data_IF_449932818554
#
_entry.id   IF_449932818554
#
_cell.length_a   1.000
_cell.length_b   1.000
_cell.length_c   1.000
_cell.angle_alpha   90.00
_cell.angle_beta   90.00
_cell.angle_gamma   90.00
#
_symmetry.space_group_name_H-M   'P 1'
#
loop_
_entity.id
_entity.type
_entity.pdbx_description
1 polymer ?
2 water ?
#
# COMPACT_ATOMS: atom_id res chain seq x y z
N UNK A 12 15.68 -20.88 -34.43
CA UNK A 12 16.28 -19.79 -33.68
C UNK A 12 15.24 -19.12 -32.79
N UNK A 13 13.99 -19.06 -33.26
CA UNK A 13 12.93 -18.46 -32.47
C UNK A 13 12.61 -19.29 -31.24
N UNK A 14 12.63 -20.62 -31.38
CA UNK A 14 12.37 -21.49 -30.24
C UNK A 14 13.49 -21.41 -29.21
N UNK A 15 14.73 -21.25 -29.66
CA UNK A 15 15.86 -21.18 -28.74
C UNK A 15 15.96 -19.82 -28.07
N UNK A 16 15.70 -18.75 -28.81
CA UNK A 16 15.73 -17.42 -28.22
C UNK A 16 14.62 -17.22 -27.21
N UNK A 17 13.46 -17.83 -27.45
CA UNK A 17 12.37 -17.75 -26.49
C UNK A 17 12.68 -18.52 -25.21
N UNK A 18 13.41 -19.64 -25.33
CA UNK A 18 13.76 -20.42 -24.15
C UNK A 18 14.77 -19.68 -23.29
N UNK A 19 15.76 -19.03 -23.91
CA UNK A 19 16.73 -18.25 -23.14
C UNK A 19 16.08 -17.03 -22.50
N UNK A 20 15.05 -16.47 -23.14
CA UNK A 20 14.36 -15.32 -22.56
C UNK A 20 13.60 -15.72 -21.30
N UNK A 21 12.84 -16.81 -21.37
CA UNK A 21 12.13 -17.29 -20.18
C UNK A 21 13.10 -17.75 -19.11
N UNK A 22 14.26 -18.26 -19.50
CA UNK A 22 15.27 -18.67 -18.54
C UNK A 22 15.79 -17.47 -17.74
N UNK A 23 16.09 -16.36 -18.43
CA UNK A 23 16.63 -15.20 -17.75
C UNK A 23 15.57 -14.58 -16.84
N UNK A 24 14.33 -14.48 -17.32
CA UNK A 24 13.28 -13.83 -16.55
C UNK A 24 12.95 -14.64 -15.29
N UNK A 25 12.85 -15.96 -15.43
CA UNK A 25 12.56 -16.80 -14.27
C UNK A 25 13.67 -16.72 -13.23
N UNK A 26 14.93 -16.68 -13.69
CA UNK A 26 16.05 -16.58 -12.76
C UNK A 26 16.08 -15.22 -12.09
N UNK A 27 15.77 -14.16 -12.83
CA UNK A 27 15.72 -12.82 -12.25
C UNK A 27 14.59 -12.71 -11.24
N UNK A 28 13.40 -13.24 -11.56
CA UNK A 28 12.29 -13.17 -10.62
C UNK A 28 12.61 -13.91 -9.33
N UNK A 29 13.33 -15.04 -9.44
CA UNK A 29 13.70 -15.80 -8.26
C UNK A 29 14.68 -15.04 -7.38
N UNK A 30 15.66 -14.36 -7.99
CA UNK A 30 16.61 -13.58 -7.22
C UNK A 30 15.97 -12.34 -6.62
N UNK A 31 15.05 -11.72 -7.37
CA UNK A 31 14.44 -10.47 -6.92
C UNK A 31 13.54 -10.66 -5.71
N UNK A 32 13.07 -11.89 -5.46
CA UNK A 32 12.26 -12.13 -4.27
C UNK A 32 13.08 -12.00 -3.00
N UNK A 33 14.39 -12.25 -3.07
CA UNK A 33 15.25 -12.25 -1.90
C UNK A 33 16.10 -10.99 -1.81
N UNK A 34 16.64 -10.53 -2.94
CA UNK A 34 17.56 -9.39 -2.95
C UNK A 34 16.92 -8.12 -3.46
N UNK A 35 15.63 -8.12 -3.76
CA UNK A 35 15.09 -6.96 -4.44
C UNK A 35 15.76 -6.79 -5.78
N UNK A 36 15.91 -5.53 -6.19
CA UNK A 36 16.55 -5.22 -7.47
C UNK A 36 18.07 -5.05 -7.34
N UNK A 37 18.66 -5.52 -6.25
CA UNK A 37 20.10 -5.37 -6.05
C UNK A 37 20.92 -6.40 -6.82
N UNK A 38 20.31 -7.50 -7.25
CA UNK A 38 21.04 -8.53 -7.98
C UNK A 38 21.57 -7.97 -9.30
N UNK A 39 22.83 -8.28 -9.59
CA UNK A 39 23.44 -7.73 -10.80
C UNK A 39 23.08 -8.58 -12.01
N UNK A 40 23.41 -8.06 -13.19
CA UNK A 40 23.20 -8.81 -14.42
C UNK A 40 24.05 -10.07 -14.45
N UNK A 41 25.27 -10.00 -13.92
CA UNK A 41 26.13 -11.17 -13.87
C UNK A 41 25.55 -12.24 -12.94
N UNK A 42 25.00 -11.82 -11.80
CA UNK A 42 24.41 -12.78 -10.88
C UNK A 42 23.17 -13.43 -11.48
N UNK A 43 22.39 -12.68 -12.26
CA UNK A 43 21.25 -13.27 -12.95
C UNK A 43 21.70 -14.36 -13.91
N UNK A 44 22.79 -14.10 -14.66
CA UNK A 44 23.29 -15.07 -15.62
C UNK A 44 23.78 -16.34 -14.92
N UNK A 45 24.52 -16.20 -13.82
CA UNK A 45 24.99 -17.36 -13.08
C UNK A 45 23.83 -18.18 -12.53
N UNK A 46 22.78 -17.51 -12.05
CA UNK A 46 21.62 -18.23 -11.52
C UNK A 46 20.86 -18.95 -12.62
N UNK A 47 20.80 -18.36 -13.82
CA UNK A 47 20.13 -18.97 -14.96
C UNK A 47 20.95 -20.07 -15.62
N UNK A 48 22.20 -20.26 -15.21
CA UNK A 48 23.07 -21.19 -15.91
C UNK A 48 23.40 -20.77 -17.33
N UNK A 49 23.40 -19.47 -17.61
CA UNK A 49 23.72 -18.94 -18.92
C UNK A 49 25.01 -18.13 -18.88
N UNK A 50 25.65 -18.02 -20.03
CA UNK A 50 26.85 -17.22 -20.12
C UNK A 50 26.55 -15.74 -19.96
N UNK A 51 27.50 -15.03 -19.34
CA UNK A 51 27.34 -13.60 -19.12
C UNK A 51 27.18 -12.86 -20.44
N UNK A 52 27.94 -13.26 -21.45
CA UNK A 52 27.83 -12.61 -22.76
C UNK A 52 26.47 -12.79 -23.39
N UNK A 53 25.84 -13.94 -23.19
CA UNK A 53 24.51 -14.17 -23.75
C UNK A 53 23.46 -13.28 -23.10
N UNK A 54 23.49 -13.20 -21.77
CA UNK A 54 22.51 -12.38 -21.06
C UNK A 54 22.77 -10.90 -21.30
N UNK A 55 24.05 -10.52 -21.38
CA UNK A 55 24.39 -9.10 -21.56
C UNK A 55 23.97 -8.61 -22.94
N UNK A 56 24.11 -9.45 -23.97
CA UNK A 56 23.67 -9.05 -25.30
C UNK A 56 22.16 -8.94 -25.36
N UNK A 57 21.44 -9.81 -24.65
CA UNK A 57 19.98 -9.72 -24.63
C UNK A 57 19.51 -8.54 -23.80
N UNK A 58 20.14 -8.32 -22.65
CA UNK A 58 19.77 -7.23 -21.74
C UNK A 58 21.03 -6.47 -21.38
N UNK A 59 21.37 -5.40 -22.13
CA UNK A 59 22.59 -4.66 -21.83
C UNK A 59 22.52 -3.83 -20.56
N UNK A 60 21.32 -3.55 -20.06
CA UNK A 60 21.14 -2.75 -18.86
C UNK A 60 20.11 -3.41 -17.94
N UNK A 61 20.18 -3.05 -16.66
CA UNK A 61 19.16 -3.50 -15.72
C UNK A 61 17.78 -3.02 -16.13
N UNK A 62 17.71 -1.81 -16.69
CA UNK A 62 16.42 -1.24 -17.08
C UNK A 62 15.77 -2.04 -18.20
N UNK A 63 16.58 -2.54 -19.13
CA UNK A 63 16.05 -3.41 -20.18
C UNK A 63 15.51 -4.72 -19.59
N UNK A 64 16.21 -5.27 -18.59
CA UNK A 64 15.72 -6.46 -17.93
C UNK A 64 14.42 -6.18 -17.18
N UNK A 65 14.31 -5.01 -16.56
CA UNK A 65 13.10 -4.67 -15.81
C UNK A 65 11.90 -4.55 -16.75
N UNK A 66 12.11 -4.03 -17.96
CA UNK A 66 11.00 -3.88 -18.88
C UNK A 66 10.51 -5.22 -19.41
N UNK A 67 11.44 -6.12 -19.73
CA UNK A 67 11.06 -7.45 -20.17
C UNK A 67 10.32 -8.22 -19.09
N UNK A 68 10.78 -8.07 -17.83
CA UNK A 68 10.07 -8.67 -16.71
C UNK A 68 8.68 -8.08 -16.57
N UNK A 69 8.56 -6.76 -16.65
CA UNK A 69 7.27 -6.09 -16.53
C UNK A 69 6.32 -6.52 -17.65
N UNK A 70 6.82 -6.55 -18.89
CA UNK A 70 5.99 -6.97 -20.01
C UNK A 70 5.60 -8.45 -19.85
N UNK A 71 6.54 -9.29 -19.46
CA UNK A 71 6.22 -10.69 -19.18
C UNK A 71 5.22 -10.80 -18.02
N UNK A 72 5.33 -9.93 -17.03
CA UNK A 72 4.40 -9.98 -15.91
C UNK A 72 2.98 -9.66 -16.30
N UNK A 73 2.80 -8.72 -17.22
CA UNK A 73 1.46 -8.43 -17.72
C UNK A 73 0.90 -9.59 -18.53
N UNK A 74 1.76 -10.26 -19.30
CA UNK A 74 1.32 -11.43 -20.05
C UNK A 74 0.92 -12.56 -19.10
N UNK A 75 1.67 -12.75 -18.01
CA UNK A 75 1.27 -13.73 -17.00
C UNK A 75 -0.08 -13.37 -16.39
N UNK A 76 -0.29 -12.08 -16.12
CA UNK A 76 -1.56 -11.64 -15.55
C UNK A 76 -2.70 -11.83 -16.55
N UNK A 77 -2.43 -11.65 -17.83
CA UNK A 77 -3.45 -11.91 -18.85
C UNK A 77 -3.86 -13.37 -18.84
N UNK A 78 -2.90 -14.29 -18.73
CA UNK A 78 -3.23 -15.69 -18.64
C UNK A 78 -4.03 -16.06 -17.41
N UNK A 79 -3.77 -15.36 -16.29
CA UNK A 79 -4.53 -15.62 -15.07
C UNK A 79 -5.98 -15.15 -15.22
N UNK A 80 -6.18 -14.00 -15.85
CA UNK A 80 -7.55 -13.53 -16.11
C UNK A 80 -8.27 -14.46 -17.07
N UNK A 81 -7.56 -14.97 -18.08
CA UNK A 81 -8.13 -15.96 -18.98
C UNK A 81 -8.58 -17.19 -18.22
N UNK A 82 -7.74 -17.71 -17.34
CA UNK A 82 -8.10 -18.89 -16.56
C UNK A 82 -9.26 -18.60 -15.63
N UNK A 83 -9.29 -17.41 -15.01
CA UNK A 83 -10.34 -17.08 -14.06
C UNK A 83 -11.71 -17.09 -14.71
N UNK A 84 -11.80 -16.63 -15.96
CA UNK A 84 -13.06 -16.62 -16.68
C UNK A 84 -13.59 -18.02 -16.98
N UNK A 85 -12.76 -19.05 -16.82
CA UNK A 85 -13.20 -20.43 -16.97
C UNK A 85 -13.71 -21.05 -15.68
N UNK A 86 -13.66 -20.32 -14.56
CA UNK A 86 -14.21 -20.84 -13.32
C UNK A 86 -15.74 -20.83 -13.35
N UNK A 87 -16.33 -21.84 -12.71
CA UNK A 87 -17.77 -22.03 -12.78
C UNK A 87 -18.53 -20.90 -12.09
N UNK A 88 -17.97 -20.30 -11.05
CA UNK A 88 -18.63 -19.24 -10.30
C UNK A 88 -17.88 -17.92 -10.49
N UNK A 89 -18.63 -16.86 -10.81
CA UNK A 89 -17.99 -15.60 -11.16
C UNK A 89 -17.35 -14.93 -9.94
N UNK A 90 -17.93 -15.10 -8.75
CA UNK A 90 -17.31 -14.50 -7.57
C UNK A 90 -16.08 -15.28 -7.12
N UNK A 91 -16.14 -16.61 -7.13
CA UNK A 91 -14.95 -17.40 -6.83
C UNK A 91 -13.86 -17.13 -7.86
N UNK A 92 -14.25 -16.94 -9.12
CA UNK A 92 -13.26 -16.57 -10.13
C UNK A 92 -12.64 -15.23 -9.88
N UNK A 93 -13.44 -14.25 -9.46
CA UNK A 93 -12.90 -12.93 -9.12
C UNK A 93 -11.97 -13.01 -7.92
N UNK A 94 -12.39 -13.71 -6.87
CA UNK A 94 -11.55 -13.91 -5.69
C UNK A 94 -10.24 -14.60 -6.06
N UNK A 95 -10.35 -15.70 -6.82
CA UNK A 95 -9.16 -16.43 -7.23
C UNK A 95 -8.21 -15.55 -8.03
N UNK A 96 -8.74 -14.78 -8.98
CA UNK A 96 -7.88 -13.94 -9.78
C UNK A 96 -7.16 -12.91 -8.93
N UNK A 97 -7.90 -12.20 -8.08
CA UNK A 97 -7.27 -11.17 -7.24
C UNK A 97 -6.17 -11.79 -6.39
N UNK A 98 -6.40 -12.99 -5.86
CA UNK A 98 -5.37 -13.68 -5.10
C UNK A 98 -4.13 -13.96 -5.95
N UNK A 99 -4.34 -14.54 -7.14
CA UNK A 99 -3.19 -14.85 -8.01
C UNK A 99 -2.45 -13.58 -8.41
N UNK A 100 -3.19 -12.52 -8.75
CA UNK A 100 -2.56 -11.26 -9.14
C UNK A 100 -1.74 -10.68 -8.01
N UNK A 101 -2.33 -10.54 -6.81
CA UNK A 101 -1.62 -9.87 -5.73
C UNK A 101 -0.44 -10.70 -5.24
N UNK A 102 -0.54 -12.02 -5.29
CA UNK A 102 0.54 -12.89 -4.83
C UNK A 102 1.85 -12.62 -5.58
N UNK A 103 1.76 -12.20 -6.84
CA UNK A 103 2.96 -12.00 -7.65
C UNK A 103 3.85 -10.94 -7.03
N UNK A 104 3.27 -9.80 -6.67
CA UNK A 104 4.03 -8.70 -6.11
C UNK A 104 4.06 -8.68 -4.58
N UNK A 105 3.09 -9.33 -3.92
CA UNK A 105 3.09 -9.36 -2.47
C UNK A 105 4.11 -10.31 -1.89
N UNK A 106 4.66 -11.22 -2.69
CA UNK A 106 5.65 -12.18 -2.22
C UNK A 106 7.01 -12.00 -2.89
N UNK A 107 7.19 -10.95 -3.68
CA UNK A 107 8.44 -10.69 -4.40
C UNK A 107 8.68 -9.18 -4.37
N UNK A 108 9.58 -8.72 -3.49
CA UNK A 108 9.79 -7.29 -3.34
C UNK A 108 10.45 -6.68 -4.56
N UNK A 109 11.21 -7.46 -5.32
CA UNK A 109 11.78 -6.95 -6.55
C UNK A 109 10.73 -6.70 -7.61
N UNK A 110 9.81 -7.66 -7.79
CA UNK A 110 8.72 -7.48 -8.74
C UNK A 110 7.80 -6.36 -8.30
N UNK A 111 7.56 -6.23 -6.99
CA UNK A 111 6.74 -5.15 -6.46
C UNK A 111 7.32 -3.79 -6.81
N UNK A 112 8.65 -3.65 -6.72
CA UNK A 112 9.27 -2.37 -7.05
C UNK A 112 9.20 -2.10 -8.55
N UNK A 113 9.35 -3.13 -9.38
CA UNK A 113 9.25 -2.93 -10.82
C UNK A 113 7.82 -2.57 -11.22
N UNK A 114 6.83 -3.18 -10.58
CA UNK A 114 5.46 -3.00 -10.99
C UNK A 114 4.93 -1.60 -10.66
N UNK A 115 5.27 -1.07 -9.48
CA UNK A 115 4.61 0.11 -8.96
C UNK A 115 5.54 1.26 -8.61
N UNK A 116 6.85 1.04 -8.55
CA UNK A 116 7.80 2.11 -8.26
C UNK A 116 8.59 2.56 -9.48
N UNK A 117 8.59 1.79 -10.56
CA UNK A 117 9.26 2.17 -11.80
C UNK A 117 8.26 2.74 -12.80
N UNK A 118 8.78 3.49 -13.77
CA UNK A 118 7.98 4.00 -14.87
C UNK A 118 8.16 3.10 -16.08
N UNK A 119 7.09 2.92 -16.85
CA UNK A 119 7.09 1.98 -17.96
C UNK A 119 6.44 2.61 -19.19
N UNK A 120 7.08 2.42 -20.34
CA UNK A 120 6.56 2.91 -21.60
C UNK A 120 7.13 2.14 -22.76
N UNK A 121 6.82 2.61 -23.96
CA UNK A 121 7.28 1.99 -25.18
C UNK A 121 6.21 1.14 -25.84
N UNK A 122 6.56 0.63 -27.03
CA UNK A 122 5.59 -0.11 -27.83
C UNK A 122 5.19 -1.42 -27.17
N UNK A 123 6.16 -2.15 -26.60
CA UNK A 123 5.83 -3.44 -26.00
C UNK A 123 4.98 -3.26 -24.75
N UNK A 124 5.26 -2.22 -23.96
CA UNK A 124 4.47 -1.98 -22.76
C UNK A 124 3.05 -1.59 -23.11
N UNK A 125 2.88 -0.71 -24.11
CA UNK A 125 1.55 -0.30 -24.52
C UNK A 125 0.76 -1.45 -25.12
N UNK A 126 1.43 -2.31 -25.88
CA UNK A 126 0.75 -3.46 -26.48
C UNK A 126 0.35 -4.47 -25.40
N UNK A 127 1.16 -4.64 -24.38
CA UNK A 127 0.81 -5.55 -23.30
C UNK A 127 -0.34 -5.05 -22.46
N UNK A 128 -0.35 -3.75 -22.13
CA UNK A 128 -1.46 -3.18 -21.38
C UNK A 128 -2.76 -3.29 -22.18
N UNK A 129 -2.69 -3.12 -23.49
CA UNK A 129 -3.90 -3.14 -24.31
C UNK A 129 -4.52 -4.53 -24.38
N UNK A 130 -3.73 -5.58 -24.21
CA UNK A 130 -4.29 -6.92 -24.14
C UNK A 130 -4.77 -7.27 -22.74
N UNK A 131 -4.16 -6.71 -21.71
CA UNK A 131 -4.52 -7.07 -20.34
C UNK A 131 -5.81 -6.38 -19.89
N UNK A 132 -5.94 -5.08 -20.18
CA UNK A 132 -7.04 -4.30 -19.61
C UNK A 132 -8.42 -4.86 -19.96
N UNK A 133 -8.74 -5.22 -21.21
CA UNK A 133 -10.08 -5.79 -21.46
C UNK A 133 -10.31 -7.11 -20.76
N UNK A 134 -9.24 -7.90 -20.54
CA UNK A 134 -9.39 -9.13 -19.77
C UNK A 134 -9.72 -8.84 -18.31
N UNK A 135 -9.10 -7.81 -17.73
CA UNK A 135 -9.46 -7.40 -16.38
C UNK A 135 -10.92 -6.96 -16.32
N UNK A 136 -11.39 -6.23 -17.34
CA UNK A 136 -12.77 -5.79 -17.37
C UNK A 136 -13.73 -6.96 -17.42
N UNK A 137 -13.38 -8.01 -18.16
CA UNK A 137 -14.29 -9.15 -18.29
C UNK A 137 -14.43 -9.90 -16.97
N UNK A 138 -13.35 -10.03 -16.21
CA UNK A 138 -13.42 -10.68 -14.90
C UNK A 138 -14.32 -9.86 -13.97
N UNK A 139 -14.16 -8.54 -13.98
CA UNK A 139 -14.96 -7.68 -13.13
C UNK A 139 -16.42 -7.70 -13.55
N UNK A 140 -16.67 -7.48 -14.85
CA UNK A 140 -18.05 -7.39 -15.33
C UNK A 140 -18.83 -8.68 -15.11
N UNK A 141 -18.17 -9.84 -15.23
CA UNK A 141 -18.87 -11.11 -15.04
C UNK A 141 -19.43 -11.22 -13.63
N UNK A 142 -18.60 -10.90 -12.62
CA UNK A 142 -19.05 -10.94 -11.24
C UNK A 142 -20.09 -9.87 -10.96
N UNK A 143 -20.04 -8.75 -11.69
CA UNK A 143 -21.02 -7.69 -11.48
C UNK A 143 -22.38 -8.08 -12.03
N UNK A 144 -22.41 -8.69 -13.21
CA UNK A 144 -23.68 -9.04 -13.83
C UNK A 144 -24.38 -10.19 -13.10
N UNK A 145 -23.65 -11.00 -12.34
CA UNK A 145 -24.24 -12.05 -11.52
C UNK A 145 -24.74 -11.54 -10.17
N UNK A 146 -24.51 -10.27 -9.84
CA UNK A 146 -24.96 -9.73 -8.57
C UNK A 146 -24.02 -9.92 -7.41
N UNK A 147 -22.75 -10.29 -7.65
CA UNK A 147 -21.79 -10.51 -6.57
C UNK A 147 -20.94 -9.28 -6.28
N UNK A 148 -20.47 -8.61 -7.32
CA UNK A 148 -19.51 -7.52 -7.20
C UNK A 148 -20.25 -6.19 -7.36
N UNK A 149 -19.88 -5.21 -6.54
CA UNK A 149 -20.60 -3.96 -6.52
C UNK A 149 -20.40 -3.20 -7.83
N UNK A 150 -21.41 -2.43 -8.26
CA UNK A 150 -21.34 -1.83 -9.60
C UNK A 150 -20.22 -0.81 -9.79
N UNK A 151 -19.74 -0.17 -8.72
CA UNK A 151 -18.68 0.82 -8.87
C UNK A 151 -17.35 0.20 -9.23
N UNK A 152 -17.19 -1.11 -9.07
CA UNK A 152 -15.92 -1.76 -9.34
C UNK A 152 -15.50 -1.55 -10.79
N UNK A 153 -14.19 -1.53 -11.03
CA UNK A 153 -13.64 -1.30 -12.34
C UNK A 153 -12.38 -2.13 -12.50
N UNK A 154 -12.01 -2.37 -13.76
CA UNK A 154 -10.71 -3.02 -14.03
C UNK A 154 -9.57 -2.24 -13.41
N UNK A 155 -9.68 -0.91 -13.35
CA UNK A 155 -8.61 -0.07 -12.82
C UNK A 155 -8.47 -0.18 -11.31
N UNK A 156 -9.40 -0.84 -10.62
CA UNK A 156 -9.19 -1.18 -9.21
C UNK A 156 -8.14 -2.27 -9.04
N UNK A 157 -7.94 -3.11 -10.06
CA UNK A 157 -7.05 -4.25 -9.92
C UNK A 157 -5.60 -3.87 -9.65
N UNK A 158 -4.99 -2.92 -10.36
CA UNK A 158 -3.62 -2.52 -10.00
C UNK A 158 -3.50 -2.00 -8.58
N UNK A 159 -4.54 -1.35 -8.06
CA UNK A 159 -4.44 -0.84 -6.69
C UNK A 159 -4.57 -1.94 -5.65
N UNK A 160 -5.31 -3.00 -5.95
CA UNK A 160 -5.26 -4.17 -5.09
C UNK A 160 -3.84 -4.72 -4.99
N UNK A 161 -3.10 -4.69 -6.09
CA UNK A 161 -1.70 -5.06 -6.03
C UNK A 161 -0.87 -4.07 -5.22
N UNK A 162 -1.08 -2.77 -5.45
CA UNK A 162 -0.37 -1.75 -4.68
C UNK A 162 -0.68 -1.90 -3.20
N UNK A 163 -1.96 -2.11 -2.86
CA UNK A 163 -2.38 -2.17 -1.46
C UNK A 163 -1.77 -3.39 -0.77
N UNK A 164 -1.97 -4.58 -1.34
CA UNK A 164 -1.39 -5.78 -0.73
C UNK A 164 0.13 -5.74 -0.71
N UNK A 165 0.73 -5.09 -1.71
CA UNK A 165 2.18 -4.97 -1.73
C UNK A 165 2.70 -4.13 -0.58
N UNK A 166 2.00 -3.02 -0.27
CA UNK A 166 2.42 -2.16 0.83
C UNK A 166 2.35 -2.88 2.17
N UNK A 167 1.45 -3.85 2.31
CA UNK A 167 1.41 -4.66 3.53
C UNK A 167 2.72 -5.41 3.70
N UNK A 168 3.15 -6.14 2.66
CA UNK A 168 4.38 -6.90 2.75
C UNK A 168 5.59 -5.98 2.91
N UNK A 169 5.58 -4.82 2.24
CA UNK A 169 6.68 -3.88 2.37
C UNK A 169 6.82 -3.39 3.80
N UNK A 170 5.70 -3.13 4.48
CA UNK A 170 5.75 -2.60 5.83
C UNK A 170 5.94 -3.71 6.87
N UNK A 171 5.30 -4.87 6.67
CA UNK A 171 5.33 -5.91 7.69
C UNK A 171 6.62 -6.71 7.67
N UNK A 172 7.25 -6.85 6.50
CA UNK A 172 8.50 -7.57 6.40
C UNK A 172 8.32 -9.04 6.10
N UNK A 173 9.43 -9.67 5.70
CA UNK A 173 9.40 -11.07 5.30
C UNK A 173 8.99 -11.99 6.45
N UNK A 174 9.22 -11.57 7.70
CA UNK A 174 8.81 -12.37 8.84
C UNK A 174 7.30 -12.50 8.92
N UNK A 175 6.56 -11.58 8.31
CA UNK A 175 5.10 -11.65 8.26
C UNK A 175 4.66 -11.81 6.81
N UNK A 176 5.10 -12.89 6.16
CA UNK A 176 4.99 -13.02 4.71
C UNK A 176 3.57 -13.25 4.23
N UNK A 177 2.66 -13.67 5.09
CA UNK A 177 1.29 -13.96 4.68
C UNK A 177 0.30 -12.87 5.07
N UNK A 178 0.75 -11.82 5.76
CA UNK A 178 -0.17 -10.81 6.26
C UNK A 178 -0.93 -10.12 5.13
N UNK A 179 -0.34 -10.03 3.94
CA UNK A 179 -1.02 -9.39 2.82
C UNK A 179 -2.35 -10.06 2.50
N UNK A 180 -2.47 -11.36 2.77
CA UNK A 180 -3.71 -12.07 2.50
C UNK A 180 -4.86 -11.58 3.40
N UNK A 181 -4.55 -11.11 4.60
CA UNK A 181 -5.59 -10.61 5.50
C UNK A 181 -6.25 -9.38 4.91
N UNK A 182 -5.46 -8.38 4.54
CA UNK A 182 -6.02 -7.15 4.02
C UNK A 182 -6.57 -7.30 2.62
N UNK A 183 -6.08 -8.28 1.85
CA UNK A 183 -6.72 -8.63 0.58
C UNK A 183 -8.14 -9.14 0.82
N UNK A 184 -8.32 -10.02 1.81
CA UNK A 184 -9.65 -10.52 2.09
C UNK A 184 -10.59 -9.41 2.57
N UNK A 185 -10.05 -8.45 3.32
CA UNK A 185 -10.86 -7.30 3.74
C UNK A 185 -11.26 -6.48 2.52
N UNK A 186 -10.32 -6.23 1.60
CA UNK A 186 -10.65 -5.47 0.40
C UNK A 186 -11.69 -6.21 -0.43
N UNK A 187 -11.55 -7.52 -0.58
CA UNK A 187 -12.50 -8.30 -1.37
C UNK A 187 -13.88 -8.25 -0.72
N UNK A 188 -13.94 -8.38 0.61
CA UNK A 188 -15.22 -8.32 1.30
C UNK A 188 -15.91 -6.98 1.06
N UNK A 189 -15.15 -5.88 1.07
CA UNK A 189 -15.71 -4.56 0.84
C UNK A 189 -16.16 -4.32 -0.59
N UNK A 190 -15.79 -5.18 -1.52
CA UNK A 190 -16.22 -5.07 -2.91
C UNK A 190 -17.53 -5.80 -3.21
N UNK A 191 -18.06 -6.53 -2.24
CA UNK A 191 -19.30 -7.26 -2.46
C UNK A 191 -20.46 -6.32 -2.70
N UNK A 192 -21.35 -6.70 -3.63
CA UNK A 192 -22.58 -5.95 -3.82
C UNK A 192 -23.51 -6.19 -2.62
N UNK A 193 -24.04 -5.10 -2.07
CA UNK A 193 -25.02 -5.14 -1.00
C UNK A 193 -26.26 -4.36 -1.43
N UNK A 194 -27.43 -4.83 -1.01
CA UNK A 194 -28.67 -4.15 -1.35
C UNK A 194 -28.70 -2.74 -0.77
N UNK A 195 -27.97 -2.50 0.32
CA UNK A 195 -28.11 -1.30 1.12
C UNK A 195 -26.89 -0.40 1.15
N UNK A 196 -25.81 -0.75 0.46
CA UNK A 196 -24.55 -0.06 0.65
C UNK A 196 -24.55 1.32 0.02
N UNK A 197 -23.79 2.22 0.63
CA UNK A 197 -23.56 3.54 0.06
C UNK A 197 -22.64 3.41 -1.15
N UNK A 198 -22.92 4.19 -2.18
CA UNK A 198 -22.06 4.19 -3.35
C UNK A 198 -20.71 4.82 -3.02
N UNK A 199 -19.64 4.23 -3.56
CA UNK A 199 -18.31 4.78 -3.36
C UNK A 199 -18.23 6.19 -3.91
N UNK A 200 -17.91 7.15 -3.04
CA UNK A 200 -17.97 8.56 -3.42
C UNK A 200 -16.87 8.93 -4.41
N UNK A 201 -15.72 8.27 -4.35
CA UNK A 201 -14.61 8.55 -5.25
C UNK A 201 -14.54 7.41 -6.26
N UNK A 202 -14.66 7.75 -7.54
CA UNK A 202 -14.68 6.74 -8.60
C UNK A 202 -13.27 6.19 -8.83
N UNK A 203 -13.23 4.99 -9.42
CA UNK A 203 -11.97 4.46 -9.88
C UNK A 203 -11.44 5.32 -11.02
N UNK A 204 -10.12 5.26 -11.22
CA UNK A 204 -9.51 5.95 -12.34
C UNK A 204 -10.04 5.40 -13.66
N UNK A 205 -10.14 6.27 -14.66
CA UNK A 205 -10.43 5.79 -16.00
C UNK A 205 -9.14 5.31 -16.66
N UNK A 206 -9.26 4.82 -17.91
CA UNK A 206 -8.08 4.29 -18.60
C UNK A 206 -7.04 5.40 -18.83
N UNK A 207 -7.49 6.60 -19.16
CA UNK A 207 -6.56 7.70 -19.37
C UNK A 207 -5.85 8.08 -18.08
N UNK A 208 -6.58 8.06 -16.96
CA UNK A 208 -5.97 8.42 -15.68
C UNK A 208 -4.98 7.36 -15.22
N UNK A 209 -5.35 6.07 -15.33
CA UNK A 209 -4.46 5.03 -14.86
C UNK A 209 -3.27 4.84 -15.80
N UNK A 210 -3.39 5.28 -17.06
CA UNK A 210 -2.22 5.28 -17.94
C UNK A 210 -1.25 6.39 -17.55
N UNK A 211 -1.78 7.54 -17.13
CA UNK A 211 -0.89 8.63 -16.70
C UNK A 211 -0.23 8.30 -15.37
N UNK A 212 -0.95 7.62 -14.47
CA UNK A 212 -0.38 7.24 -13.19
C UNK A 212 0.74 6.20 -13.35
N UNK A 213 0.76 5.47 -14.46
CA UNK A 213 1.79 4.48 -14.71
C UNK A 213 2.84 5.01 -15.69
N UNK B 15 7.69 29.35 26.37
CA UNK B 15 8.26 30.16 25.31
C UNK B 15 9.02 29.30 24.31
N UNK B 16 9.97 28.51 24.81
CA UNK B 16 10.66 27.55 23.96
C UNK B 16 9.70 26.48 23.47
N UNK B 17 8.69 26.14 24.27
CA UNK B 17 7.69 25.17 23.83
C UNK B 17 6.82 25.74 22.71
N UNK B 18 6.57 27.05 22.72
CA UNK B 18 5.81 27.66 21.64
C UNK B 18 6.58 27.58 20.32
N UNK B 19 7.87 27.94 20.36
CA UNK B 19 8.71 27.82 19.17
C UNK B 19 8.85 26.37 18.73
N UNK B 20 8.88 25.44 19.68
CA UNK B 20 8.96 24.03 19.34
C UNK B 20 7.76 23.58 18.52
N UNK B 21 6.56 24.01 18.92
CA UNK B 21 5.37 23.67 18.15
C UNK B 21 5.34 24.37 16.80
N UNK B 22 5.90 25.58 16.70
CA UNK B 22 5.90 26.30 15.44
C UNK B 22 6.83 25.65 14.43
N UNK B 23 7.97 25.11 14.89
CA UNK B 23 8.87 24.41 13.99
C UNK B 23 8.22 23.14 13.46
N UNK B 24 7.55 22.39 14.34
CA UNK B 24 6.88 21.17 13.93
C UNK B 24 5.77 21.47 12.92
N UNK B 25 4.96 22.49 13.20
CA UNK B 25 3.87 22.84 12.29
C UNK B 25 4.41 23.31 10.95
N UNK B 26 5.49 24.09 10.95
CA UNK B 26 6.08 24.54 9.69
C UNK B 26 6.71 23.38 8.93
N UNK B 27 7.33 22.44 9.65
CA UNK B 27 7.94 21.29 8.98
C UNK B 27 6.89 20.40 8.35
N UNK B 28 5.75 20.21 9.02
CA UNK B 28 4.68 19.39 8.44
C UNK B 28 4.08 20.04 7.20
N UNK B 29 4.01 21.37 7.18
CA UNK B 29 3.52 22.06 5.98
C UNK B 29 4.47 21.84 4.80
N UNK B 30 5.78 21.98 5.03
CA UNK B 30 6.74 21.77 3.95
C UNK B 30 6.79 20.32 3.51
N UNK B 31 6.53 19.39 4.44
CA UNK B 31 6.61 17.96 4.12
C UNK B 31 5.61 17.56 3.05
N UNK B 32 4.47 18.24 2.97
CA UNK B 32 3.44 17.86 2.00
C UNK B 32 3.86 18.12 0.57
N UNK B 33 4.81 19.03 0.35
CA UNK B 33 5.24 19.41 -0.98
C UNK B 33 6.66 18.95 -1.28
N UNK B 34 7.54 18.99 -0.27
CA UNK B 34 8.96 18.72 -0.48
C UNK B 34 9.40 17.39 0.10
N UNK B 35 8.48 16.59 0.62
CA UNK B 35 8.88 15.35 1.27
C UNK B 35 9.75 15.65 2.46
N UNK B 36 10.87 14.95 2.56
CA UNK B 36 11.84 15.15 3.64
C UNK B 36 13.08 15.90 3.18
N UNK B 37 13.00 16.60 2.05
CA UNK B 37 14.17 17.25 1.47
C UNK B 37 14.48 18.61 2.08
N UNK B 38 13.55 19.20 2.81
CA UNK B 38 13.75 20.55 3.34
C UNK B 38 14.83 20.56 4.41
N UNK B 39 15.71 21.55 4.34
CA UNK B 39 16.75 21.71 5.34
C UNK B 39 16.20 22.45 6.56
N UNK B 40 16.99 22.45 7.64
CA UNK B 40 16.59 23.17 8.84
C UNK B 40 16.54 24.67 8.61
N UNK B 41 17.35 25.19 7.67
CA UNK B 41 17.25 26.59 7.30
C UNK B 41 15.91 26.90 6.66
N UNK B 42 15.48 26.05 5.72
CA UNK B 42 14.21 26.27 5.03
C UNK B 42 13.02 26.13 5.98
N UNK B 43 13.12 25.22 6.95
CA UNK B 43 12.08 25.12 7.97
C UNK B 43 12.03 26.39 8.80
N UNK B 44 13.20 26.93 9.15
CA UNK B 44 13.26 28.16 9.94
C UNK B 44 12.62 29.33 9.20
N UNK B 45 12.92 29.47 7.91
CA UNK B 45 12.33 30.55 7.12
C UNK B 45 10.81 30.40 7.05
N UNK B 46 10.33 29.18 6.78
CA UNK B 46 8.89 28.98 6.68
C UNK B 46 8.20 29.22 8.02
N UNK B 47 8.86 28.89 9.12
CA UNK B 47 8.32 29.16 10.45
C UNK B 47 8.46 30.63 10.86
N UNK B 48 9.28 31.40 10.16
CA UNK B 48 9.52 32.77 10.55
C UNK B 48 10.45 32.92 11.74
N UNK B 49 11.23 31.91 12.06
CA UNK B 49 12.14 31.93 13.18
C UNK B 49 13.59 32.03 12.71
N UNK B 50 14.46 32.49 13.61
CA UNK B 50 15.87 32.47 13.32
C UNK B 50 16.42 31.05 13.24
N UNK B 51 17.46 30.88 12.43
CA UNK B 51 18.04 29.56 12.24
C UNK B 51 18.56 28.99 13.56
N UNK B 52 19.16 29.84 14.39
CA UNK B 52 19.64 29.38 15.68
C UNK B 52 18.52 28.89 16.59
N UNK B 53 17.31 29.44 16.42
CA UNK B 53 16.19 29.01 17.23
C UNK B 53 15.74 27.59 16.87
N UNK B 54 15.77 27.24 15.59
CA UNK B 54 15.41 25.89 15.19
C UNK B 54 16.51 24.91 15.62
N UNK B 55 17.77 25.34 15.52
CA UNK B 55 18.87 24.45 15.88
C UNK B 55 18.92 24.21 17.38
N UNK B 56 18.58 25.22 18.20
CA UNK B 56 18.56 25.00 19.63
C UNK B 56 17.45 24.04 20.03
N UNK B 57 16.37 23.98 19.25
CA UNK B 57 15.29 23.03 19.51
C UNK B 57 15.55 21.68 18.88
N UNK B 58 16.12 21.66 17.68
CA UNK B 58 16.39 20.42 16.94
C UNK B 58 17.77 20.52 16.31
N UNK B 59 18.78 19.92 16.94
CA UNK B 59 20.15 20.02 16.40
C UNK B 59 20.31 19.39 15.03
N UNK B 60 19.54 18.34 14.72
CA UNK B 60 19.64 17.64 13.45
C UNK B 60 18.24 17.44 12.87
N UNK B 61 18.20 17.05 11.58
CA UNK B 61 16.93 16.74 10.96
C UNK B 61 16.31 15.49 11.56
N UNK B 62 17.14 14.50 11.91
CA UNK B 62 16.63 13.29 12.54
C UNK B 62 15.95 13.60 13.86
N UNK B 63 16.49 14.56 14.62
CA UNK B 63 15.82 15.00 15.83
C UNK B 63 14.47 15.63 15.52
N UNK B 64 14.40 16.41 14.44
CA UNK B 64 13.10 16.96 14.03
C UNK B 64 12.18 15.86 13.53
N UNK B 65 12.73 14.91 12.76
CA UNK B 65 11.90 13.82 12.25
C UNK B 65 11.27 13.01 13.37
N UNK B 66 12.05 12.72 14.42
CA UNK B 66 11.51 11.94 15.54
C UNK B 66 10.44 12.73 16.29
N UNK B 67 10.67 14.03 16.50
CA UNK B 67 9.70 14.86 17.18
C UNK B 67 8.39 14.92 16.41
N UNK B 68 8.46 14.95 15.08
CA UNK B 68 7.24 14.98 14.28
C UNK B 68 6.52 13.64 14.36
N UNK B 69 7.28 12.54 14.41
CA UNK B 69 6.65 11.23 14.54
C UNK B 69 5.92 11.10 15.88
N UNK B 70 6.58 11.48 16.96
CA UNK B 70 5.93 11.45 18.28
C UNK B 70 4.75 12.41 18.33
N UNK B 71 4.91 13.60 17.72
CA UNK B 71 3.79 14.55 17.68
C UNK B 71 2.61 13.99 16.91
N UNK B 72 2.89 13.26 15.82
CA UNK B 72 1.81 12.64 15.07
C UNK B 72 1.08 11.57 15.86
N UNK B 73 1.82 10.79 16.65
CA UNK B 73 1.20 9.79 17.51
C UNK B 73 0.33 10.45 18.57
N UNK B 74 0.84 11.51 19.21
CA UNK B 74 0.02 12.25 20.17
C UNK B 74 -1.24 12.79 19.51
N UNK B 75 -1.14 13.19 18.24
CA UNK B 75 -2.31 13.66 17.51
C UNK B 75 -3.31 12.55 17.28
N UNK B 76 -2.82 11.35 16.91
CA UNK B 76 -3.72 10.20 16.78
C UNK B 76 -4.37 9.84 18.10
N UNK B 77 -3.62 9.98 19.20
CA UNK B 77 -4.17 9.68 20.51
C UNK B 77 -5.35 10.60 20.84
N UNK B 78 -5.18 11.90 20.61
CA UNK B 78 -6.28 12.83 20.83
C UNK B 78 -7.48 12.52 19.94
N UNK B 79 -7.21 12.09 18.70
CA UNK B 79 -8.31 11.69 17.81
C UNK B 79 -9.00 10.44 18.32
N UNK B 80 -8.23 9.47 18.81
CA UNK B 80 -8.84 8.27 19.37
C UNK B 80 -9.65 8.59 20.62
N UNK B 81 -9.15 9.49 21.46
CA UNK B 81 -9.91 9.89 22.64
C UNK B 81 -11.21 10.59 22.25
N UNK B 82 -11.17 11.40 21.18
CA UNK B 82 -12.38 12.05 20.71
C UNK B 82 -13.35 11.03 20.12
N UNK B 83 -12.84 10.05 19.38
CA UNK B 83 -13.71 9.02 18.81
C UNK B 83 -14.43 8.23 19.90
N UNK B 84 -13.78 8.04 21.06
CA UNK B 84 -14.41 7.31 22.15
C UNK B 84 -15.51 8.12 22.83
N UNK B 85 -15.60 9.41 22.55
CA UNK B 85 -16.69 10.24 23.06
C UNK B 85 -17.90 10.26 22.13
N UNK B 86 -17.78 9.72 20.92
CA UNK B 86 -18.91 9.67 20.00
C UNK B 86 -19.99 8.74 20.53
N UNK B 87 -21.23 9.03 20.14
CA UNK B 87 -22.37 8.30 20.69
C UNK B 87 -22.45 6.88 20.15
N UNK B 88 -22.20 6.70 18.85
CA UNK B 88 -22.27 5.38 18.22
C UNK B 88 -20.87 4.85 17.97
N UNK B 89 -20.62 3.61 18.41
CA UNK B 89 -19.27 3.06 18.35
C UNK B 89 -18.83 2.77 16.92
N UNK B 90 -19.75 2.48 16.02
CA UNK B 90 -19.34 2.26 14.63
C UNK B 90 -19.00 3.57 13.96
N UNK B 91 -19.84 4.60 14.14
CA UNK B 91 -19.52 5.91 13.61
C UNK B 91 -18.22 6.43 14.20
N UNK B 92 -17.97 6.15 15.49
CA UNK B 92 -16.70 6.53 16.08
C UNK B 92 -15.52 5.82 15.44
N UNK B 93 -15.68 4.53 15.12
CA UNK B 93 -14.62 3.79 14.44
C UNK B 93 -14.37 4.36 13.05
N UNK B 94 -15.42 4.51 12.25
CA UNK B 94 -15.27 5.03 10.89
C UNK B 94 -14.71 6.45 10.91
N UNK B 95 -15.17 7.27 11.86
CA UNK B 95 -14.66 8.64 11.96
C UNK B 95 -13.17 8.63 12.29
N UNK B 96 -12.75 7.78 13.22
CA UNK B 96 -11.34 7.73 13.58
C UNK B 96 -10.48 7.30 12.40
N UNK B 97 -10.91 6.26 11.67
CA UNK B 97 -10.15 5.81 10.51
C UNK B 97 -10.01 6.93 9.50
N UNK B 98 -11.10 7.66 9.24
CA UNK B 98 -11.04 8.80 8.32
C UNK B 98 -9.99 9.81 8.76
N UNK B 99 -10.03 10.21 10.03
CA UNK B 99 -9.10 11.22 10.53
C UNK B 99 -7.66 10.72 10.50
N UNK B 100 -7.45 9.46 10.88
CA UNK B 100 -6.10 8.91 10.91
C UNK B 100 -5.50 8.84 9.51
N UNK B 101 -6.24 8.27 8.55
CA UNK B 101 -5.69 8.05 7.23
C UNK B 101 -5.45 9.36 6.48
N UNK B 102 -6.26 10.38 6.76
CA UNK B 102 -6.10 11.65 6.05
C UNK B 102 -4.74 12.29 6.31
N UNK B 103 -4.20 12.08 7.52
CA UNK B 103 -2.94 12.73 7.90
C UNK B 103 -1.81 12.27 6.99
N UNK B 104 -1.69 10.96 6.78
CA UNK B 104 -0.60 10.41 5.99
C UNK B 104 -0.93 10.27 4.52
N UNK B 105 -2.22 10.22 4.15
CA UNK B 105 -2.57 10.08 2.74
C UNK B 105 -2.48 11.39 1.97
N UNK B 106 -2.40 12.54 2.66
CA UNK B 106 -2.31 13.83 1.99
C UNK B 106 -0.99 14.53 2.26
N UNK B 107 0.01 13.82 2.78
CA UNK B 107 1.30 14.44 3.11
C UNK B 107 2.38 13.37 2.92
N UNK B 108 3.08 13.43 1.80
CA UNK B 108 4.06 12.39 1.49
C UNK B 108 5.24 12.43 2.45
N UNK B 109 5.57 13.59 3.00
CA UNK B 109 6.62 13.65 4.00
C UNK B 109 6.25 12.94 5.28
N UNK B 110 5.03 13.19 5.78
CA UNK B 110 4.57 12.48 6.97
C UNK B 110 4.42 10.99 6.70
N UNK B 111 3.95 10.63 5.50
CA UNK B 111 3.85 9.23 5.13
C UNK B 111 5.20 8.53 5.19
N UNK B 112 6.25 9.22 4.72
CA UNK B 112 7.59 8.63 4.78
C UNK B 112 8.07 8.47 6.22
N UNK B 113 7.75 9.43 7.08
CA UNK B 113 8.16 9.34 8.47
C UNK B 113 7.36 8.28 9.20
N UNK B 114 6.06 8.18 8.91
CA UNK B 114 5.20 7.28 9.68
C UNK B 114 5.48 5.82 9.36
N UNK B 115 5.80 5.51 8.12
CA UNK B 115 5.83 4.11 7.68
C UNK B 115 7.16 3.69 7.06
N UNK B 116 7.78 4.54 6.25
CA UNK B 116 9.08 4.24 5.65
C UNK B 116 10.24 4.65 6.54
N UNK B 117 10.08 4.57 7.86
CA UNK B 117 11.09 5.02 8.81
C UNK B 117 11.03 4.13 10.04
N UNK B 118 12.20 3.86 10.60
CA UNK B 118 12.31 3.11 11.86
C UNK B 118 12.59 4.08 12.99
N UNK B 119 11.85 3.93 14.09
CA UNK B 119 11.94 4.85 15.21
C UNK B 119 12.12 4.09 16.51
N UNK B 120 12.71 4.76 17.49
CA UNK B 120 12.92 4.19 18.79
C UNK B 120 13.24 5.27 19.80
N UNK B 121 13.58 4.84 21.01
CA UNK B 121 13.93 5.75 22.08
C UNK B 121 12.77 5.97 23.05
N UNK B 122 13.09 6.70 24.13
CA UNK B 122 12.14 6.89 25.22
C UNK B 122 10.87 7.59 24.75
N UNK B 123 11.02 8.70 24.02
CA UNK B 123 9.86 9.47 23.61
C UNK B 123 8.95 8.66 22.69
N UNK B 124 9.53 7.90 21.77
CA UNK B 124 8.72 7.09 20.85
C UNK B 124 7.97 6.00 21.62
N UNK B 125 8.64 5.35 22.58
CA UNK B 125 7.98 4.31 23.36
C UNK B 125 6.84 4.89 24.21
N UNK B 126 7.05 6.07 24.79
CA UNK B 126 6.01 6.69 25.60
C UNK B 126 4.81 7.09 24.74
N UNK B 127 5.04 7.51 23.51
CA UNK B 127 3.94 7.85 22.62
C UNK B 127 3.15 6.63 22.19
N UNK B 128 3.85 5.54 21.86
CA UNK B 128 3.16 4.30 21.51
C UNK B 128 2.39 3.74 22.70
N UNK B 129 2.92 3.92 23.92
CA UNK B 129 2.26 3.41 25.11
C UNK B 129 0.91 4.08 25.35
N UNK B 130 0.76 5.34 24.94
CA UNK B 130 -0.51 6.03 25.03
C UNK B 130 -1.45 5.68 23.88
N UNK B 131 -0.90 5.52 22.68
CA UNK B 131 -1.73 5.33 21.50
C UNK B 131 -2.30 3.92 21.40
N UNK B 132 -1.45 2.91 21.60
CA UNK B 132 -1.88 1.53 21.40
C UNK B 132 -3.12 1.14 22.21
N UNK B 133 -3.21 1.43 23.52
CA UNK B 133 -4.44 1.05 24.23
C UNK B 133 -5.66 1.84 23.77
N UNK B 134 -5.49 3.08 23.32
CA UNK B 134 -6.62 3.82 22.77
C UNK B 134 -7.14 3.17 21.49
N UNK B 135 -6.24 2.72 20.62
CA UNK B 135 -6.65 1.99 19.42
C UNK B 135 -7.41 0.73 19.80
N UNK B 136 -6.95 0.05 20.85
CA UNK B 136 -7.64 -1.16 21.31
C UNK B 136 -9.04 -0.85 21.79
N UNK B 137 -9.22 0.25 22.52
CA UNK B 137 -10.53 0.59 23.05
C UNK B 137 -11.50 0.95 21.95
N UNK B 138 -11.02 1.63 20.90
CA UNK B 138 -11.88 1.97 19.77
C UNK B 138 -12.37 0.72 19.07
N UNK B 139 -11.46 -0.24 18.83
CA UNK B 139 -11.84 -1.50 18.20
C UNK B 139 -12.73 -2.33 19.12
N UNK B 140 -12.39 -2.39 20.42
CA UNK B 140 -13.15 -3.21 21.35
C UNK B 140 -14.60 -2.73 21.46
N UNK B 141 -14.81 -1.42 21.50
CA UNK B 141 -16.17 -0.89 21.68
C UNK B 141 -17.05 -1.21 20.48
N UNK B 142 -16.53 -0.99 19.26
CA UNK B 142 -17.32 -1.28 18.07
C UNK B 142 -17.60 -2.78 17.92
N UNK B 143 -16.68 -3.63 18.40
CA UNK B 143 -16.92 -5.07 18.36
C UNK B 143 -17.97 -5.48 19.39
N UNK B 144 -17.95 -4.85 20.57
CA UNK B 144 -18.90 -5.23 21.61
C UNK B 144 -20.33 -4.86 21.23
N UNK B 145 -20.51 -3.76 20.51
CA UNK B 145 -21.83 -3.36 20.04
C UNK B 145 -22.27 -4.11 18.79
N UNK B 146 -21.44 -5.01 18.27
CA UNK B 146 -21.81 -5.84 17.14
C UNK B 146 -21.61 -5.22 15.78
N UNK B 147 -20.91 -4.10 15.68
CA UNK B 147 -20.73 -3.42 14.40
C UNK B 147 -19.46 -3.86 13.67
N UNK B 148 -18.36 -4.01 14.40
CA UNK B 148 -17.06 -4.34 13.83
C UNK B 148 -16.82 -5.84 13.93
N UNK B 149 -16.28 -6.42 12.86
CA UNK B 149 -16.09 -7.87 12.84
C UNK B 149 -15.13 -8.31 13.93
N UNK B 150 -15.33 -9.51 14.50
CA UNK B 150 -14.55 -9.90 15.68
C UNK B 150 -13.08 -10.14 15.40
N UNK B 151 -12.68 -10.35 14.14
CA UNK B 151 -11.26 -10.53 13.82
C UNK B 151 -10.46 -9.25 13.95
N UNK B 152 -11.13 -8.09 13.96
CA UNK B 152 -10.43 -6.82 13.95
C UNK B 152 -9.54 -6.67 15.19
N UNK B 153 -8.47 -5.90 15.03
CA UNK B 153 -7.54 -5.64 16.11
C UNK B 153 -7.06 -4.20 16.04
N UNK B 154 -6.48 -3.74 17.16
CA UNK B 154 -5.85 -2.42 17.17
C UNK B 154 -4.72 -2.33 16.15
N UNK B 155 -4.05 -3.44 15.87
CA UNK B 155 -2.94 -3.44 14.94
C UNK B 155 -3.38 -3.38 13.48
N UNK B 156 -4.69 -3.47 13.20
CA UNK B 156 -5.17 -3.21 11.85
C UNK B 156 -5.10 -1.73 11.52
N UNK B 157 -5.14 -0.87 12.53
CA UNK B 157 -5.16 0.57 12.31
C UNK B 157 -3.91 1.08 11.59
N UNK B 158 -2.69 0.74 11.99
CA UNK B 158 -1.53 1.21 11.22
C UNK B 158 -1.56 0.79 9.77
N UNK B 159 -2.08 -0.41 9.48
CA UNK B 159 -2.10 -0.87 8.10
C UNK B 159 -3.15 -0.14 7.27
N UNK B 160 -4.24 0.32 7.89
CA UNK B 160 -5.15 1.21 7.18
C UNK B 160 -4.43 2.48 6.73
N UNK B 161 -3.54 3.01 7.57
CA UNK B 161 -2.74 4.15 7.17
C UNK B 161 -1.73 3.80 6.09
N UNK B 162 -1.08 2.64 6.22
CA UNK B 162 -0.13 2.20 5.19
C UNK B 162 -0.84 2.00 3.86
N UNK B 163 -2.01 1.35 3.88
CA UNK B 163 -2.72 1.05 2.64
C UNK B 163 -3.16 2.32 1.93
N UNK B 164 -3.81 3.24 2.66
CA UNK B 164 -4.29 4.46 2.02
C UNK B 164 -3.13 5.35 1.57
N UNK B 165 -2.03 5.37 2.32
CA UNK B 165 -0.87 6.14 1.90
C UNK B 165 -0.25 5.59 0.63
N UNK B 166 -0.26 4.26 0.47
CA UNK B 166 0.30 3.67 -0.74
C UNK B 166 -0.52 4.01 -1.97
N UNK B 167 -1.83 4.25 -1.81
CA UNK B 167 -2.63 4.71 -2.94
C UNK B 167 -2.15 6.07 -3.41
N UNK B 168 -2.03 7.02 -2.48
CA UNK B 168 -1.57 8.36 -2.84
C UNK B 168 -0.16 8.34 -3.37
N UNK B 169 0.69 7.45 -2.85
CA UNK B 169 2.07 7.37 -3.33
C UNK B 169 2.11 6.93 -4.79
N UNK B 170 1.24 6.00 -5.17
CA UNK B 170 1.25 5.47 -6.53
C UNK B 170 0.46 6.36 -7.49
N UNK B 171 -0.72 6.82 -7.08
CA UNK B 171 -1.60 7.55 -8.00
C UNK B 171 -1.08 8.95 -8.26
N UNK B 172 -0.51 9.60 -7.26
CA UNK B 172 0.07 10.92 -7.43
C UNK B 172 -0.86 12.03 -6.97
N UNK B 173 -0.35 13.26 -7.08
CA UNK B 173 -1.09 14.42 -6.62
C UNK B 173 -2.27 14.75 -7.54
N UNK B 174 -2.22 14.33 -8.80
CA UNK B 174 -3.34 14.56 -9.71
C UNK B 174 -4.59 13.86 -9.19
N UNK B 175 -4.44 12.66 -8.65
CA UNK B 175 -5.57 11.93 -8.09
C UNK B 175 -5.48 11.95 -6.56
N UNK B 176 -5.55 13.15 -5.97
CA UNK B 176 -5.24 13.29 -4.55
C UNK B 176 -6.32 12.72 -3.63
N UNK B 177 -7.50 12.43 -4.17
CA UNK B 177 -8.61 11.91 -3.37
C UNK B 177 -8.83 10.42 -3.55
N UNK B 178 -8.05 9.76 -4.41
CA UNK B 178 -8.29 8.36 -4.71
C UNK B 178 -8.14 7.47 -3.48
N UNK B 179 -7.31 7.87 -2.52
CA UNK B 179 -7.16 7.06 -1.31
C UNK B 179 -8.48 6.90 -0.58
N UNK B 180 -9.37 7.90 -0.68
CA UNK B 180 -10.66 7.81 -0.01
C UNK B 180 -11.51 6.66 -0.55
N UNK B 181 -11.36 6.33 -1.83
CA UNK B 181 -12.10 5.21 -2.39
C UNK B 181 -11.71 3.90 -1.71
N UNK B 182 -10.41 3.63 -1.63
CA UNK B 182 -9.96 2.38 -1.05
C UNK B 182 -10.07 2.37 0.47
N UNK B 183 -10.04 3.53 1.11
CA UNK B 183 -10.35 3.58 2.54
C UNK B 183 -11.80 3.15 2.79
N UNK B 184 -12.73 3.64 1.96
CA UNK B 184 -14.13 3.24 2.14
C UNK B 184 -14.31 1.75 1.89
N UNK B 185 -13.58 1.19 0.93
CA UNK B 185 -13.67 -0.25 0.69
C UNK B 185 -13.15 -1.02 1.90
N UNK B 186 -12.03 -0.57 2.48
CA UNK B 186 -11.48 -1.23 3.65
C UNK B 186 -12.46 -1.21 4.82
N UNK B 187 -13.07 -0.05 5.08
CA UNK B 187 -13.99 0.07 6.21
C UNK B 187 -15.21 -0.80 5.99
N UNK B 188 -15.69 -0.88 4.74
CA UNK B 188 -16.83 -1.75 4.45
C UNK B 188 -16.48 -3.22 4.69
N UNK B 189 -15.23 -3.60 4.38
CA UNK B 189 -14.78 -4.95 4.65
C UNK B 189 -14.63 -5.30 6.12
N UNK B 190 -14.59 -4.30 6.99
CA UNK B 190 -14.48 -4.52 8.43
C UNK B 190 -15.82 -4.64 9.13
N UNK B 191 -16.91 -4.26 8.46
CA UNK B 191 -18.22 -4.34 9.09
C UNK B 191 -18.63 -5.80 9.27
N UNK B 192 -19.26 -6.09 10.41
CA UNK B 192 -19.67 -7.45 10.72
C UNK B 192 -20.93 -7.81 9.94
N UNK B 193 -20.88 -8.97 9.25
CA UNK B 193 -22.01 -9.51 8.52
C UNK B 193 -22.19 -10.97 8.89
N UNK B 194 -23.41 -11.47 8.70
CA UNK B 194 -23.69 -12.88 9.00
C UNK B 194 -23.00 -13.80 8.02
N UNK B 195 -22.98 -13.43 6.73
CA UNK B 195 -22.42 -14.26 5.67
C UNK B 195 -20.92 -14.04 5.49
N UNK B 196 -20.19 -13.80 6.56
CA UNK B 196 -18.75 -13.53 6.50
C UNK B 196 -17.96 -14.73 6.97
N UNK B 197 -16.96 -15.12 6.19
CA UNK B 197 -16.03 -16.16 6.62
C UNK B 197 -14.95 -15.53 7.48
N UNK B 198 -14.49 -16.29 8.48
CA UNK B 198 -13.42 -15.83 9.36
C UNK B 198 -12.17 -15.50 8.55
N UNK B 199 -11.61 -14.32 8.79
CA UNK B 199 -10.35 -13.94 8.15
C UNK B 199 -9.27 -14.95 8.51
N UNK B 200 -8.71 -15.61 7.50
CA UNK B 200 -7.81 -16.73 7.74
C UNK B 200 -6.49 -16.28 8.36
N UNK B 201 -6.03 -15.09 8.03
CA UNK B 201 -4.74 -14.58 8.51
C UNK B 201 -5.01 -13.55 9.59
N UNK B 202 -4.52 -13.81 10.79
CA UNK B 202 -4.78 -12.91 11.91
C UNK B 202 -3.94 -11.64 11.79
N UNK B 203 -4.45 -10.59 12.43
CA UNK B 203 -3.66 -9.37 12.57
C UNK B 203 -2.42 -9.65 13.41
N UNK B 204 -1.41 -8.79 13.26
CA UNK B 204 -0.22 -8.90 14.08
C UNK B 204 -0.58 -8.67 15.54
N UNK B 205 0.07 -9.42 16.43
CA UNK B 205 -0.11 -9.18 17.85
C UNK B 205 0.76 -8.00 18.29
N UNK B 206 0.71 -7.69 19.59
CA UNK B 206 1.47 -6.55 20.10
C UNK B 206 2.96 -6.71 19.84
N UNK B 207 3.49 -7.92 20.02
CA UNK B 207 4.91 -8.15 19.81
C UNK B 207 5.30 -7.97 18.34
N UNK B 208 4.48 -8.47 17.42
CA UNK B 208 4.83 -8.42 16.02
C UNK B 208 4.79 -7.00 15.47
N UNK B 209 3.75 -6.23 15.82
CA UNK B 209 3.66 -4.86 15.35
C UNK B 209 4.78 -4.01 15.95
N UNK B 210 5.25 -4.36 17.16
CA UNK B 210 6.39 -3.66 17.74
C UNK B 210 7.65 -3.93 16.94
N UNK B 211 7.94 -5.21 16.68
CA UNK B 211 9.15 -5.59 15.94
C UNK B 211 9.11 -5.15 14.49
N UNK B 212 7.93 -4.77 13.96
CA UNK B 212 7.84 -4.41 12.56
C UNK B 212 8.25 -2.96 12.30
N UNK B 213 8.02 -2.07 13.26
CA UNK B 213 8.23 -0.64 13.05
C UNK B 213 9.34 -0.07 13.93
N UNK B 214 10.33 -0.90 14.28
CA UNK B 214 11.46 -0.43 15.07
C UNK B 214 12.78 -0.78 14.39
#
# INVERSE_FOLDING_TARGET
GMNGREVAHRPLRKDAERNRKRVIAAARELFAVHGLESTLNEVAHHAGLGVGTVYRRFPTKEALFEAIYVDGMDQLSGLAEAALRHENSWEGFEWFVHQMCEITATNRGLREIAFSKAHGGDHVEAGRARLLPLLSKVVERAQEDGYLRPEASATDMPFFGVLTGAVSEFAGEVNADLWRRYMAILIEGMRRRDDQERLEVDALDEAQIDAAMTTWQPAGSG
GMNGREVAHRPLRKDAERNRKRVIAAARELFAVHGLESTLNEVAHHAGLGVGTVYRRFPTKEALFEAIYVDGMDQLSGLAEAALRHENSWEGFEWFVHQMCEITATNRGLREIAFSKAHGGDHVEAGRARLLPLLSKVVERAQEDGYLRPEASATDMPFFGVLTGAVSEFAGEVNADLWRRYMAILIEGMRRRDDQERLEVDALDEAQIDAAMTTWQPAGSG
#
